data_IF_840388184674
#
_entry.id   IF_840388184674
#
_cell.length_a   1.000
_cell.length_b   1.000
_cell.length_c   1.000
_cell.angle_alpha   90.00
_cell.angle_beta   90.00
_cell.angle_gamma   90.00
#
_symmetry.space_group_name_H-M   'P 1'
#
loop_
_entity.id
_entity.type
_entity.pdbx_description
1 polymer ?
#
# COMPACT_ATOMS: atom_id res chain seq x y z
N UNK A 1 14.55 14.32 11.12
CA UNK A 1 15.32 12.77 10.70
C UNK A 1 13.85 12.63 11.36
N UNK A 2 13.04 11.37 10.72
CA UNK A 2 12.10 10.67 10.93
C UNK A 2 12.07 9.02 10.56
N UNK A 3 12.65 8.35 11.59
CA UNK A 3 12.96 6.99 10.82
C UNK A 3 11.19 6.29 10.98
N UNK A 4 11.07 5.58 10.08
CA UNK A 4 9.99 4.62 9.93
C UNK A 4 10.33 3.02 10.43
N UNK A 5 9.18 2.37 10.93
CA UNK A 5 9.70 0.87 11.01
C UNK A 5 9.89 0.10 9.19
N UNK A 6 11.29 -0.33 8.84
CA UNK A 6 11.60 -0.78 7.93
C UNK A 6 10.06 -2.24 7.40
N UNK A 7 9.87 -1.72 6.65
CA UNK A 7 9.06 -2.86 5.97
C UNK A 7 9.42 -3.30 4.68
N UNK A 8 10.29 -4.77 4.50
CA UNK A 8 10.57 -5.47 3.58
C UNK A 8 9.19 -6.45 2.90
N UNK A 9 9.41 -5.74 1.53
CA UNK A 9 8.76 -6.03 0.56
C UNK A 9 9.01 -5.18 -0.65
N UNK A 10 8.79 -5.73 -2.11
CA UNK A 10 8.83 -4.37 -2.83
C UNK A 10 7.72 -3.82 -3.24
N UNK A 11 7.03 -2.31 -3.94
CA UNK A 11 6.18 -1.90 -4.24
C UNK A 11 5.33 -2.68 -4.81
N UNK A 12 3.80 -2.42 -5.12
CA UNK A 12 3.10 -2.72 -6.30
C UNK A 12 3.49 -2.40 -7.54
N UNK A 13 4.30 -1.27 -7.95
CA UNK A 13 4.30 -0.56 -9.10
C UNK A 13 5.62 -1.49 -9.45
N UNK A 14 6.61 -1.96 -8.88
CA UNK A 14 7.78 -3.21 -9.18
C UNK A 14 6.83 -4.29 -9.62
N UNK A 15 5.98 -4.88 -9.03
CA UNK A 15 5.75 -6.20 -9.03
C UNK A 15 4.87 -6.21 -10.31
N UNK A 16 4.15 -5.47 -10.82
CA UNK A 16 3.34 -4.95 -12.08
C UNK A 16 4.33 -4.85 -13.21
N UNK A 17 5.22 -3.63 -12.72
CA UNK A 17 6.45 -3.64 -14.13
C UNK A 17 7.23 -4.72 -14.70
N UNK A 18 7.66 -5.58 -13.49
CA UNK A 18 8.10 -7.15 -13.97
C UNK A 18 7.42 -7.61 -14.05
N UNK A 19 6.38 -8.15 -13.89
CA UNK A 19 5.43 -9.31 -14.37
C UNK A 19 4.60 -9.02 -15.15
N UNK A 20 3.85 -7.77 -15.17
CA UNK A 20 2.37 -7.56 -16.20
C UNK A 20 1.60 -7.25 -14.85
N UNK A 21 0.73 -6.99 -15.73
CA UNK A 21 -0.98 -6.97 -14.76
C UNK A 21 -1.55 -7.93 -14.27
N UNK A 22 -1.23 -8.17 -12.88
CA UNK A 22 -1.87 -8.64 -12.15
C UNK A 22 -3.41 -9.45 -12.41
N UNK A 23 -4.30 -10.80 -12.13
CA UNK A 23 -5.00 -11.46 -12.14
C UNK A 23 -6.11 -10.61 -11.44
N UNK A 24 -7.30 -10.80 -12.16
CA UNK A 24 -8.63 -9.71 -11.14
C UNK A 24 -8.67 -10.05 -9.55
N UNK A 25 -8.62 -11.47 -9.53
CA UNK A 25 -8.86 -11.43 -8.25
C UNK A 25 -7.88 -11.47 -7.24
N UNK A 26 -6.34 -10.95 -7.60
CA UNK A 26 -5.52 -10.73 -6.60
C UNK A 26 -5.94 -9.26 -6.59
N UNK A 27 -5.98 -8.78 -7.61
CA UNK A 27 -6.24 -7.39 -6.97
C UNK A 27 -7.33 -6.72 -6.74
N UNK A 28 -8.68 -7.49 -6.28
CA UNK A 28 -9.93 -7.93 -5.49
C UNK A 28 -9.46 -7.91 -3.73
N UNK A 29 -8.42 -8.76 -3.51
CA UNK A 29 -7.75 -9.46 -2.41
C UNK A 29 -6.94 -7.97 -2.18
N UNK A 30 -5.97 -7.37 -2.73
CA UNK A 30 -5.28 -6.41 -2.47
C UNK A 30 -5.97 -5.25 -2.19
N UNK A 31 -7.05 -5.04 -2.78
CA UNK A 31 -8.53 -3.59 -2.76
C UNK A 31 -9.03 -4.01 -1.71
N UNK A 32 -9.28 -5.15 -0.90
CA UNK A 32 -9.94 -5.44 0.22
C UNK A 32 -9.35 -4.96 1.63
N UNK A 33 -7.80 -5.18 1.63
CA UNK A 33 -7.33 -4.86 2.49
C UNK A 33 -6.47 -3.76 2.55
N UNK A 34 -6.45 -3.37 1.27
CA UNK A 34 -5.83 -1.73 1.35
C UNK A 34 -7.03 -0.51 1.93
N UNK A 35 -8.39 -1.23 1.08
CA UNK A 35 -9.57 -0.24 1.66
C UNK A 35 -9.60 -0.33 3.44
N UNK A 36 -9.50 -1.47 3.77
CA UNK A 36 -9.28 -1.72 5.43
C UNK A 36 -8.08 -0.60 5.89
N UNK A 37 -7.23 -0.48 5.51
CA UNK A 37 -6.06 0.11 6.08
C UNK A 37 -6.35 1.31 5.22
N UNK A 38 -7.54 2.02 4.98
CA UNK A 38 -7.60 3.33 4.97
C UNK A 38 -8.78 3.53 5.98
N UNK A 39 -9.78 2.78 5.85
CA UNK A 39 -11.05 2.60 7.24
C UNK A 39 -9.92 3.43 8.12
N UNK A 40 -9.36 2.26 8.98
CA UNK A 40 -8.04 2.31 9.80
C UNK A 40 -7.30 3.87 9.77
N UNK A 41 -6.47 4.34 9.07
CA UNK A 41 -6.47 5.25 8.60
C UNK A 41 -7.89 6.73 8.66
N UNK A 42 -8.93 6.91 8.20
CA UNK A 42 -9.71 7.68 8.68
C UNK A 42 -10.68 8.00 9.89
N UNK A 43 -10.25 6.52 10.45
CA UNK A 43 -10.71 6.50 12.14
C UNK A 43 -9.87 7.57 12.81
N UNK A 44 -8.19 7.69 12.61
CA UNK A 44 -7.51 8.11 13.19
C UNK A 44 -7.27 9.64 12.64
N UNK A 45 -8.20 10.10 12.21
CA UNK A 45 -8.30 11.52 11.57
C UNK A 45 -7.33 11.99 10.27
N UNK A 46 -6.52 11.00 9.53
CA UNK A 46 -5.84 11.23 8.85
C UNK A 46 -5.98 10.95 7.76
N UNK A 47 -5.47 11.33 6.21
CA UNK A 47 -5.73 11.42 4.86
C UNK A 47 -4.91 11.06 4.36
N UNK A 48 -4.44 9.69 3.25
CA UNK A 48 -3.55 9.45 2.69
C UNK A 48 -2.78 10.47 1.74
N UNK A 49 -3.83 10.90 1.16
CA UNK A 49 -3.61 12.37 -0.20
C UNK A 49 -2.97 11.36 -1.29
N UNK A 50 -2.42 10.35 -0.90
CA UNK A 50 -1.46 9.69 -2.46
C UNK A 50 -1.49 8.25 -2.93
N UNK A 51 -2.39 7.77 -2.80
CA UNK A 51 -2.63 6.16 -2.90
C UNK A 51 -2.76 5.65 -4.39
N UNK A 52 -1.39 5.27 -4.45
CA UNK A 52 -1.25 4.18 -5.99
C UNK A 52 0.01 3.19 -5.47
N UNK A 53 -0.01 2.76 -6.94
CA UNK A 53 0.86 1.33 -6.81
C UNK A 53 2.11 1.32 -5.86
N UNK A 54 3.11 2.59 -6.42
CA UNK A 54 3.99 3.00 -5.75
C UNK A 54 4.43 3.34 -4.28
N UNK A 55 2.77 3.32 -3.45
CA UNK A 55 2.77 3.65 -2.21
C UNK A 55 1.92 2.38 -1.68
N UNK A 56 2.03 1.25 -2.31
CA UNK A 56 1.62 -0.14 -1.57
C UNK A 56 3.11 -0.92 -1.37
N UNK A 57 3.45 -1.14 -0.41
CA UNK A 57 4.48 -2.31 -0.05
C UNK A 57 3.98 -3.52 -0.62
N UNK A 58 4.44 -4.38 -0.55
CA UNK A 58 3.79 -6.30 -0.76
C UNK A 58 5.19 -6.65 0.45
N UNK A 59 4.52 -6.51 1.85
CA UNK A 59 5.16 -7.53 2.45
C UNK A 59 4.87 -9.07 3.00
N UNK A 60 5.57 -9.82 3.58
CA UNK A 60 5.44 -11.06 4.02
C UNK A 60 4.18 -10.99 4.83
N UNK A 61 3.38 -10.16 5.59
CA UNK A 61 2.56 -10.23 6.22
C UNK A 61 1.46 -9.38 5.38
N UNK A 62 1.16 -8.88 4.72
CA UNK A 62 -0.02 -8.25 3.80
C UNK A 62 0.59 -6.87 2.95
N UNK A 63 -0.54 -6.30 2.33
CA UNK A 63 0.06 -4.90 1.77
C UNK A 63 0.00 -3.76 2.79
N UNK A 64 0.94 -2.79 2.60
CA UNK A 64 1.11 -1.47 3.49
C UNK A 64 1.18 -0.16 2.59
N UNK A 65 0.43 0.46 3.26
CA UNK A 65 0.10 1.99 2.64
C UNK A 65 1.33 2.88 2.99
N UNK A 66 2.46 3.22 2.68
CA UNK A 66 3.45 3.81 3.29
C UNK A 66 3.21 5.61 1.97
N UNK A 67 4.01 6.58 2.63
CA UNK A 67 4.24 7.67 2.41
C UNK A 67 2.75 8.38 2.52
N UNK A 68 2.72 8.46 3.77
CA UNK A 68 1.26 9.51 3.77
C UNK A 68 1.51 10.74 3.13
N UNK A 69 0.86 11.74 2.86
CA UNK A 69 1.12 13.10 2.79
C UNK A 69 1.12 14.37 3.83
N UNK A 70 1.92 13.61 4.31
CA UNK A 70 2.78 14.29 5.41
C UNK A 70 3.81 15.40 5.41
N UNK A 71 3.27 16.20 4.49
CA UNK A 71 4.37 17.22 3.37
C UNK A 71 4.06 18.81 4.59
#
# INVERSE_FOLDING_TARGET
>A
WLATAFVPGPSLAQVVAAGGPLPPVTVRALGSRLAEALVTVHEAGLIHRDVKPGNVLLALDGPRLIDFGIA
#
